data_IF_621439150906
#
_entry.id   IF_621439150906
#
_cell.length_a   1.000
_cell.length_b   1.000
_cell.length_c   1.000
_cell.angle_alpha   90.00
_cell.angle_beta   90.00
_cell.angle_gamma   90.00
#
_symmetry.space_group_name_H-M   'P 1'
#
loop_
_entity.id
_entity.type
_entity.pdbx_description
1 polymer ?
#
# COMPACT_ATOMS: atom_id res chain seq x y z
N UNK A 1 -80.41 37.54 21.71
CA UNK A 1 -78.81 36.94 22.58
C UNK A 1 -78.34 35.72 22.09
N UNK A 2 -76.98 36.34 21.30
CA UNK A 2 -76.33 35.29 20.28
C UNK A 2 -75.48 34.72 21.32
N UNK A 3 -74.69 33.61 21.79
CA UNK A 3 -73.80 32.37 21.91
C UNK A 3 -72.61 32.66 20.98
N UNK A 4 -71.73 32.88 20.86
CA UNK A 4 -71.17 32.41 19.85
C UNK A 4 -70.03 31.16 20.39
N UNK A 5 -70.20 30.15 19.71
CA UNK A 5 -69.08 28.95 19.27
C UNK A 5 -68.28 28.96 18.90
N UNK A 6 -67.05 29.63 19.15
CA UNK A 6 -65.76 29.48 18.41
C UNK A 6 -65.69 27.72 18.36
N UNK A 7 -65.08 27.25 17.07
CA UNK A 7 -64.92 25.78 16.72
C UNK A 7 -63.25 25.84 16.20
N UNK A 8 -62.58 25.51 17.08
CA UNK A 8 -60.84 25.32 17.22
C UNK A 8 -60.72 24.22 15.78
N UNK A 9 -60.28 24.56 14.90
CA UNK A 9 -59.62 23.68 13.83
C UNK A 9 -58.43 23.09 14.61
N UNK A 10 -57.82 21.91 14.92
CA UNK A 10 -56.68 21.61 15.18
C UNK A 10 -56.29 21.14 13.74
N UNK A 11 -55.25 22.32 13.00
CA UNK A 11 -53.87 22.35 12.39
C UNK A 11 -53.27 20.66 12.56
N UNK A 12 -53.63 20.04 12.29
CA UNK A 12 -52.95 18.76 12.14
C UNK A 12 -51.43 18.63 11.00
N UNK A 13 -50.57 19.15 11.34
CA UNK A 13 -48.95 19.34 11.12
C UNK A 13 -48.71 17.98 10.18
N UNK A 14 -48.65 17.89 9.32
CA UNK A 14 -47.78 17.00 8.72
C UNK A 14 -46.07 16.48 8.59
N UNK A 15 -45.63 16.53 9.62
CA UNK A 15 -44.05 16.33 9.72
C UNK A 15 -43.04 14.87 9.17
N UNK A 16 -42.82 15.36 7.56
CA UNK A 16 -42.14 14.92 6.58
C UNK A 16 -40.87 14.69 7.11
N UNK A 17 -41.22 13.29 7.51
CA UNK A 17 -39.60 12.98 8.13
C UNK A 17 -38.52 12.67 6.69
N UNK A 18 -37.40 14.09 6.48
CA UNK A 18 -36.99 13.74 5.24
C UNK A 18 -36.03 12.82 5.87
N UNK A 19 -35.75 11.54 4.96
CA UNK A 19 -34.83 9.99 5.62
C UNK A 19 -33.58 10.83 4.87
N UNK A 20 -32.70 11.21 5.62
CA UNK A 20 -31.13 11.84 5.25
C UNK A 20 -30.85 10.17 4.44
N UNK A 21 -30.24 10.51 3.36
CA UNK A 21 -29.62 9.36 2.48
C UNK A 21 -28.29 10.09 3.35
N UNK A 22 -27.44 9.28 4.19
CA UNK A 22 -25.77 9.66 3.82
C UNK A 22 -25.17 8.81 3.00
N UNK A 23 -24.75 9.59 1.71
CA UNK A 23 -23.53 9.64 0.54
C UNK A 23 -22.95 8.40 1.79
N UNK A 24 -23.53 6.92 1.42
CA UNK A 24 -22.11 6.27 1.38
C UNK A 24 -20.97 6.58 0.04
N UNK A 25 -20.19 6.93 0.79
CA UNK A 25 -18.96 7.03 -0.08
C UNK A 25 -18.93 5.85 -1.00
N UNK A 26 -19.12 6.28 -2.74
CA UNK A 26 -19.19 5.34 -3.31
C UNK A 26 -17.15 4.76 -3.41
N UNK A 27 -17.04 3.92 -2.52
CA UNK A 27 -15.89 3.73 -2.93
C UNK A 27 -15.26 3.73 -4.38
N UNK A 28 -14.89 4.63 -4.96
CA UNK A 28 -14.52 4.64 -6.62
C UNK A 28 -13.08 4.08 -6.30
N UNK A 29 -13.00 2.35 -6.72
CA UNK A 29 -12.27 1.23 -6.45
C UNK A 29 -10.97 1.85 -7.20
N UNK A 30 -10.22 2.46 -6.94
CA UNK A 30 -9.01 2.88 -7.42
C UNK A 30 -7.94 1.90 -7.76
N UNK A 31 -6.98 1.93 -8.59
CA UNK A 31 -6.02 0.76 -8.67
C UNK A 31 -5.00 0.92 -7.24
N UNK A 32 -4.96 2.12 -6.34
CA UNK A 32 -4.52 1.86 -5.24
C UNK A 32 -5.29 0.96 -4.24
N UNK A 33 -6.52 0.86 -4.28
CA UNK A 33 -7.31 0.54 -3.25
C UNK A 33 -7.50 -0.97 -3.82
N UNK A 34 -7.73 -0.86 -4.65
CA UNK A 34 -7.65 -2.45 -5.39
C UNK A 34 -6.29 -3.36 -5.26
N UNK A 35 -5.00 -2.56 -4.82
CA UNK A 35 -3.97 -2.79 -5.24
C UNK A 35 -3.42 -3.53 -3.12
N UNK A 36 -3.87 -2.84 -2.52
CA UNK A 36 -3.95 -2.22 -0.94
C UNK A 36 -4.69 -3.80 -0.60
N UNK A 37 -6.30 -3.86 -1.04
CA UNK A 37 -6.93 -4.97 -0.88
C UNK A 37 -5.93 -6.49 -1.19
N UNK A 38 -5.62 -6.15 -2.72
CA UNK A 38 -4.84 -7.48 -3.25
C UNK A 38 -3.19 -7.82 -2.39
N UNK A 39 -3.02 -7.03 -1.62
CA UNK A 39 -1.83 -6.98 -1.04
C UNK A 39 -1.86 -7.75 0.35
N UNK A 40 -2.55 -6.88 1.22
CA UNK A 40 -2.51 -7.13 2.43
C UNK A 40 -4.18 -8.06 3.04
N UNK A 41 -4.86 -7.71 2.38
CA UNK A 41 -6.38 -8.39 2.84
C UNK A 41 -6.75 -9.82 1.95
N UNK A 42 -6.04 -10.22 0.97
CA UNK A 42 -6.55 -11.41 0.29
C UNK A 42 -5.29 -12.44 0.77
N UNK A 43 -5.82 -13.39 0.82
CA UNK A 43 -5.15 -15.00 1.33
C UNK A 43 -5.21 -16.28 0.40
N UNK A 44 -6.02 -15.62 -1.22
CA UNK A 44 -5.85 -16.35 -2.00
C UNK A 44 -5.53 -15.97 -2.90
N UNK A 45 -4.72 -16.84 -4.07
CA UNK A 45 -3.87 -16.05 -5.11
C UNK A 45 -4.41 -16.06 -6.23
N UNK A 46 -5.76 -16.41 -6.84
CA UNK A 46 -6.08 -16.61 -7.77
C UNK A 46 -7.10 -15.24 -7.45
N UNK A 47 -8.05 -14.50 -6.26
CA UNK A 47 -8.42 -13.48 -5.90
C UNK A 47 -7.83 -12.61 -6.21
N UNK A 48 -5.99 -12.75 -5.58
CA UNK A 48 -5.61 -11.48 -5.91
C UNK A 48 -4.98 -11.21 -7.18
N UNK A 49 -4.73 -12.32 -7.84
CA UNK A 49 -4.89 -12.01 -8.90
C UNK A 49 -5.88 -10.93 -10.59
N UNK A 50 -7.45 -11.46 -9.61
CA UNK A 50 -8.01 -10.98 -10.27
C UNK A 50 -8.27 -9.52 -9.92
N UNK A 51 -8.30 -8.93 -8.68
CA UNK A 51 -7.70 -7.52 -7.85
C UNK A 51 -6.89 -6.86 -8.82
N UNK A 52 -5.61 -7.29 -8.95
CA UNK A 52 -4.36 -6.88 -9.97
C UNK A 52 -4.38 -6.69 -11.17
N UNK A 53 -5.31 -7.45 -12.14
CA UNK A 53 -5.88 -7.64 -13.59
C UNK A 53 -6.90 -6.10 -13.08
N UNK A 54 -7.96 -5.85 -12.17
CA UNK A 54 -8.89 -4.47 -12.41
C UNK A 54 -7.69 -3.53 -12.30
N UNK A 55 -6.67 -3.28 -11.40
CA UNK A 55 -5.95 -2.00 -11.15
C UNK A 55 -5.29 -1.85 -12.25
N UNK A 56 -4.94 -2.93 -13.22
CA UNK A 56 -4.11 -2.70 -14.66
C UNK A 56 -5.56 -2.21 -15.69
N UNK A 57 -6.32 -2.51 -15.85
CA UNK A 57 -7.55 -2.28 -16.71
C UNK A 57 -8.10 -0.60 -16.38
N UNK A 58 -8.10 -0.35 -14.75
CA UNK A 58 -8.47 0.87 -14.36
C UNK A 58 -7.37 2.41 -14.70
N UNK A 59 -5.98 1.46 -14.46
CA UNK A 59 -5.09 2.77 -14.79
C UNK A 59 -4.93 2.87 -16.24
N UNK A 60 -5.09 1.31 -17.21
CA UNK A 60 -4.93 2.19 -18.32
C UNK A 60 -6.14 2.90 -18.97
N UNK A 61 -7.08 2.96 -18.58
CA UNK A 61 -7.99 3.83 -18.69
C UNK A 61 -7.68 4.89 -18.44
N UNK A 62 -7.75 5.41 -17.26
CA UNK A 62 -6.87 6.34 -16.91
C UNK A 62 -6.27 7.28 -17.60
N UNK A 63 -5.07 6.40 -17.73
CA UNK A 63 -3.47 7.14 -18.70
C UNK A 63 -4.10 6.82 -20.01
N UNK A 64 -5.30 6.47 -20.67
CA UNK A 64 -6.09 6.42 -22.10
C UNK A 64 -6.60 7.97 -22.26
N UNK A 65 -7.05 8.55 -20.99
CA UNK A 65 -7.37 10.19 -21.24
C UNK A 65 -7.36 10.99 -20.62
N UNK A 66 -5.49 10.90 -19.22
CA UNK A 66 -4.63 11.25 -19.04
C UNK A 66 -3.45 11.00 -18.82
N UNK A 67 -2.30 10.54 -20.07
CA UNK A 67 -1.11 9.88 -20.62
C UNK A 67 -0.20 10.45 -19.49
N UNK A 68 -0.21 11.49 -18.96
CA UNK A 68 0.69 12.11 -18.02
C UNK A 68 0.71 11.89 -16.11
N UNK A 69 -0.76 11.08 -16.47
CA UNK A 69 -1.25 10.64 -14.73
C UNK A 69 -0.12 9.46 -13.84
N UNK A 70 0.52 10.49 -13.11
CA UNK A 70 1.49 9.67 -12.15
C UNK A 70 1.46 8.76 -11.37
N UNK A 71 -0.11 8.89 -10.80
CA UNK A 71 -0.35 7.95 -9.87
C UNK A 71 -1.15 6.93 -10.41
N UNK A 72 -1.81 6.56 -11.83
CA UNK A 72 -2.34 5.95 -12.60
C UNK A 72 -0.72 5.24 -12.86
N UNK A 73 0.13 5.46 -13.36
CA UNK A 73 1.55 5.08 -13.74
C UNK A 73 1.94 3.95 -12.39
N UNK A 74 2.08 5.03 -11.82
CA UNK A 74 2.60 3.76 -10.47
C UNK A 74 1.75 2.73 -10.27
N UNK A 75 0.38 2.85 -10.20
CA UNK A 75 0.19 1.90 -9.59
C UNK A 75 -0.22 0.72 -10.88
N UNK A 76 0.11 1.35 -12.03
CA UNK A 76 -0.35 0.30 -13.17
C UNK A 76 1.32 -0.85 -13.15
N UNK A 77 2.67 0.46 -12.66
CA UNK A 77 3.73 -0.21 -12.07
C UNK A 77 3.51 -1.12 -11.02
N UNK A 78 3.19 -0.76 -10.13
CA UNK A 78 2.74 -1.83 -8.75
C UNK A 78 1.92 -3.31 -9.05
N UNK A 79 0.76 -3.05 -9.69
CA UNK A 79 0.31 -3.90 -10.55
C UNK A 79 0.96 -5.21 -11.23
N UNK A 80 1.49 -4.53 -12.45
CA UNK A 80 2.67 -5.30 -13.19
C UNK A 80 3.53 -6.13 -12.17
N UNK A 81 4.27 -5.25 -11.50
CA UNK A 81 5.25 -5.82 -10.49
C UNK A 81 4.43 -6.96 -9.67
N UNK A 82 3.01 -6.55 -8.79
CA UNK A 82 2.66 -7.84 -8.12
C UNK A 82 1.97 -8.97 -9.15
N UNK A 83 1.67 -8.82 -10.67
CA UNK A 83 1.67 -9.87 -11.03
C UNK A 83 2.75 -10.65 -11.84
N UNK A 84 3.35 -10.10 -11.63
CA UNK A 84 4.86 -11.05 -12.06
C UNK A 84 5.61 -11.71 -10.51
N UNK A 85 5.53 -11.48 -9.67
CA UNK A 85 5.30 -12.15 -8.21
C UNK A 85 4.82 -13.15 -7.71
N UNK A 86 3.30 -12.95 -8.54
CA UNK A 86 2.44 -14.25 -8.34
C UNK A 86 2.49 -15.00 -9.15
N UNK A 87 2.76 -14.89 -10.66
CA UNK A 87 2.73 -15.56 -11.90
C UNK A 87 4.46 -16.10 -11.87
N UNK A 88 5.39 -15.49 -11.10
CA UNK A 88 6.99 -15.51 -11.73
C UNK A 88 7.34 -15.13 -13.46
N UNK A 89 6.55 -14.06 -13.64
CA UNK A 89 7.19 -13.67 -14.89
C UNK A 89 7.82 -12.61 -14.97
N UNK A 90 9.13 -13.23 -16.13
CA UNK A 90 10.09 -12.24 -15.99
C UNK A 90 9.83 -10.65 -16.74
N UNK A 91 9.16 -10.95 -17.93
CA UNK A 91 8.83 -10.07 -18.60
C UNK A 91 8.11 -9.02 -17.48
N UNK A 92 6.97 -9.19 -17.07
CA UNK A 92 6.36 -7.92 -15.74
C UNK A 92 7.50 -7.72 -15.19
N UNK A 93 8.58 -8.74 -13.98
CA UNK A 93 8.95 -7.91 -13.38
C UNK A 93 10.00 -6.66 -14.15
N UNK A 94 10.66 -7.14 -14.99
CA UNK A 94 11.40 -6.19 -15.91
C UNK A 94 10.56 -4.37 -16.31
N UNK A 95 9.45 -4.83 -17.22
CA UNK A 95 8.43 -3.95 -17.52
C UNK A 95 7.67 -3.17 -15.62
N UNK A 96 7.79 -3.65 -14.83
CA UNK A 96 7.13 -2.95 -13.56
C UNK A 96 8.69 -1.66 -12.98
N UNK A 97 10.15 -2.63 -13.31
CA UNK A 97 11.12 -1.97 -12.93
C UNK A 97 11.44 -0.57 -13.57
N UNK A 98 11.32 -0.87 -15.37
CA UNK A 98 11.51 0.27 -16.14
C UNK A 98 10.34 1.25 -15.87
N UNK A 99 9.35 1.16 -15.51
CA UNK A 99 8.10 2.02 -14.72
C UNK A 99 8.67 2.34 -14.03
N UNK A 100 9.21 2.06 -12.72
CA UNK A 100 9.51 3.11 -11.15
C UNK A 100 10.73 3.48 -11.67
N UNK A 101 11.62 2.88 -12.33
CA UNK A 101 12.86 4.14 -12.99
C UNK A 101 12.55 5.08 -13.68
N UNK A 102 11.92 5.23 -14.32
CA UNK A 102 11.14 6.27 -15.39
C UNK A 102 10.45 7.18 -14.89
N UNK A 103 9.44 6.79 -13.30
CA UNK A 103 8.76 7.48 -12.75
C UNK A 103 10.14 8.29 -11.72
N UNK A 104 11.10 7.42 -11.43
CA UNK A 104 11.96 8.16 -10.25
C UNK A 104 12.82 8.91 -11.09
N UNK A 105 13.34 8.94 -12.07
CA UNK A 105 13.94 10.09 -13.23
C UNK A 105 12.82 11.18 -13.33
N UNK A 106 11.76 10.90 -13.49
CA UNK A 106 10.95 12.19 -14.13
C UNK A 106 10.46 13.15 -12.56
N UNK A 107 10.34 12.21 -11.45
CA UNK A 107 9.89 12.51 -10.40
C UNK A 107 11.02 12.61 -9.32
N UNK A 108 12.42 12.88 -9.14
CA UNK A 108 13.22 12.83 -8.39
C UNK A 108 13.43 12.42 -6.97
N UNK A 109 12.05 13.82 -6.04
CA UNK A 109 11.60 13.90 -5.04
C UNK A 109 10.47 13.07 -4.77
N UNK A 110 10.05 12.00 -5.43
CA UNK A 110 8.94 10.93 -5.36
C UNK A 110 9.33 9.92 -4.58
N UNK A 111 9.19 9.88 -3.22
CA UNK A 111 9.08 8.67 -2.26
C UNK A 111 8.05 7.66 -2.85
N UNK A 112 7.06 7.33 -3.22
CA UNK A 112 6.54 6.16 -3.50
C UNK A 112 7.48 5.47 -4.40
N UNK A 113 7.86 6.40 -5.84
CA UNK A 113 8.64 5.75 -6.90
C UNK A 113 9.93 5.30 -5.89
N UNK A 114 10.67 5.66 -5.17
CA UNK A 114 11.83 4.90 -4.68
C UNK A 114 11.14 4.40 -3.84
N UNK A 115 10.27 4.21 -2.86
CA UNK A 115 9.89 2.91 -2.17
C UNK A 115 9.55 1.65 -3.19
N UNK A 116 8.87 1.78 -4.03
CA UNK A 116 8.81 0.64 -5.49
C UNK A 116 10.04 0.05 -5.88
N UNK A 117 11.46 0.98 -5.83
CA UNK A 117 12.47 0.98 -6.56
C UNK A 117 12.73 -0.40 -5.67
N UNK A 118 13.06 0.21 -3.93
CA UNK A 118 13.54 -0.53 -3.10
C UNK A 118 12.86 -2.10 -2.74
N UNK A 119 10.87 -1.87 -2.70
CA UNK A 119 10.86 -3.18 -3.08
C UNK A 119 10.99 -4.53 -3.97
N UNK A 120 11.03 -3.86 -5.35
CA UNK A 120 11.32 -4.47 -6.59
C UNK A 120 12.59 -5.15 -6.47
N UNK A 121 14.00 -4.29 -5.86
CA UNK A 121 14.97 -5.01 -5.26
C UNK A 121 15.33 -5.97 -4.90
N UNK A 122 14.65 -5.94 -3.62
CA UNK A 122 15.10 -6.34 -2.17
C UNK A 122 14.05 -7.88 -2.32
N UNK A 123 12.56 -7.36 -2.78
CA UNK A 123 11.39 -8.70 -2.58
C UNK A 123 12.09 -9.64 -3.94
N UNK A 124 12.66 -9.59 -4.92
CA UNK A 124 13.44 -10.58 -5.81
C UNK A 124 14.64 -10.87 -5.15
N UNK A 125 15.30 -10.60 -4.04
CA UNK A 125 16.48 -10.89 -3.78
C UNK A 125 15.85 -12.40 -2.33
N UNK A 126 14.87 -11.64 -1.51
CA UNK A 126 14.17 -12.22 -0.84
C UNK A 126 13.79 -13.77 -1.36
N UNK A 127 13.47 -13.52 -2.13
CA UNK A 127 12.32 -14.63 -3.07
C UNK A 127 13.06 -15.94 -3.44
N UNK A 128 14.55 -15.10 -4.50
CA UNK A 128 15.19 -15.82 -5.41
C UNK A 128 16.48 -16.20 -4.89
N UNK A 129 16.96 -15.37 -4.17
CA UNK A 129 18.58 -15.69 -3.35
C UNK A 129 19.01 -14.59 -4.07
N UNK A 130 20.34 -13.93 -3.19
CA UNK A 130 21.25 -12.51 -4.07
C UNK A 130 21.63 -13.35 -5.56
N UNK A 131 22.03 -14.43 -5.67
CA UNK A 131 22.35 -14.88 -7.29
C UNK A 131 21.86 -14.65 -7.94
N UNK A 132 20.31 -16.03 -8.14
CA UNK A 132 19.57 -15.90 -8.86
C UNK A 132 18.40 -14.77 -9.33
N UNK A 133 18.43 -13.55 -7.94
CA UNK A 133 17.59 -12.58 -8.39
C UNK A 133 18.64 -11.48 -9.27
N UNK A 134 19.99 -11.47 -9.29
CA UNK A 134 20.64 -10.81 -9.74
C UNK A 134 20.95 -10.88 -11.23
N UNK A 135 21.07 -12.27 -11.56
CA UNK A 135 21.36 -13.32 -12.53
C UNK A 135 20.34 -12.81 -13.78
N UNK A 136 19.21 -13.35 -13.19
CA UNK A 136 18.00 -13.00 -14.33
C UNK A 136 17.09 -12.16 -14.01
N UNK A 137 17.45 -11.43 -13.32
CA UNK A 137 16.29 -10.20 -13.01
C UNK A 137 16.93 -8.56 -12.88
N UNK A 138 18.34 -8.83 -12.57
CA UNK A 138 19.26 -7.52 -12.21
C UNK A 138 19.14 -7.25 -11.11
N UNK A 139 18.86 -8.19 -10.11
CA UNK A 139 18.24 -7.38 -9.06
C UNK A 139 19.45 -6.95 -8.21
N UNK A 140 19.62 -5.93 -7.11
CA UNK A 140 21.01 -5.20 -7.17
C UNK A 140 20.59 -5.15 -5.46
N UNK A 141 21.32 -5.67 -4.34
CA UNK A 141 20.53 -4.87 -2.66
C UNK A 141 20.69 -3.50 -2.35
N UNK A 142 22.24 -3.20 -3.00
CA UNK A 142 22.84 -1.85 -2.97
C UNK A 142 21.93 -1.14 -3.23
N UNK A 143 21.25 -0.99 -4.83
CA UNK A 143 20.24 -0.52 -5.08
C UNK A 143 18.83 -0.15 -4.17
N UNK A 144 18.76 -1.04 -4.13
CA UNK A 144 17.29 -1.63 -3.03
C UNK A 144 17.66 -0.60 -2.05
N UNK A 145 18.51 -0.85 -1.40
CA UNK A 145 18.77 -0.33 0.11
C UNK A 145 19.04 1.43 -0.17
N UNK A 146 19.48 1.81 -1.15
CA UNK A 146 19.76 3.05 -1.62
C UNK A 146 18.43 3.94 -1.48
N UNK A 147 17.21 3.36 -2.33
CA UNK A 147 16.12 3.59 -2.89
C UNK A 147 15.09 3.54 -1.43
N UNK A 148 15.86 2.55 -0.82
CA UNK A 148 14.71 2.79 0.50
C UNK A 148 15.12 3.53 1.32
N UNK A 149 16.31 3.61 1.88
CA UNK A 149 17.10 5.17 2.82
C UNK A 149 16.14 6.52 1.71
N UNK A 150 16.31 6.70 0.39
CA UNK A 150 16.00 7.68 -0.50
C UNK A 150 14.14 8.05 -0.15
N UNK A 151 13.27 6.88 0.03
CA UNK A 151 11.83 6.48 -0.05
C UNK A 151 11.61 7.18 1.39
N UNK A 152 12.33 6.79 2.93
CA UNK A 152 12.17 6.85 3.92
C UNK A 152 12.39 8.85 4.09
N UNK A 153 13.53 9.09 3.73
CA UNK A 153 14.13 10.47 3.42
C UNK A 153 12.93 11.54 2.90
N UNK A 154 12.47 11.09 1.59
CA UNK A 154 11.67 12.33 0.86
C UNK A 154 10.24 11.51 1.12
N UNK A 155 9.76 10.88 1.95
CA UNK A 155 8.79 10.82 2.70
C UNK A 155 8.10 11.39 3.50
N UNK A 156 7.08 11.78 3.13
CA UNK A 156 5.73 12.98 3.52
C UNK A 156 5.64 12.53 5.25
N UNK A 157 5.23 13.31 5.87
CA UNK A 157 4.73 12.76 7.17
C UNK A 157 3.75 11.64 7.81
N UNK A 158 3.58 10.51 6.26
CA UNK A 158 2.84 9.72 6.68
C UNK A 158 3.27 8.44 6.85
N UNK A 159 2.58 7.05 7.58
CA UNK A 159 3.19 6.29 8.09
C UNK A 159 3.63 5.36 7.00
N UNK A 160 3.17 5.23 5.91
CA UNK A 160 3.78 4.69 4.64
C UNK A 160 5.17 4.10 4.79
N UNK A 161 6.08 5.38 4.24
CA UNK A 161 7.33 5.10 3.96
C UNK A 161 8.12 4.20 5.40
N UNK A 162 8.08 4.74 6.52
CA UNK A 162 9.04 4.08 7.30
C UNK A 162 8.02 3.16 8.15
N UNK A 163 6.81 2.65 7.88
CA UNK A 163 6.20 1.44 8.41
C UNK A 163 6.75 0.00 7.46
N UNK A 164 6.75 0.95 6.27
CA UNK A 164 7.27 -0.49 5.44
C UNK A 164 8.85 -0.83 4.90
N UNK A 165 9.56 0.56 5.51
CA UNK A 165 11.34 0.33 5.47
C UNK A 165 11.26 -0.24 6.86
N UNK A 166 10.60 -0.03 7.86
CA UNK A 166 10.91 -0.92 9.09
C UNK A 166 10.60 -2.42 9.12
N UNK A 167 9.90 -3.34 7.86
CA UNK A 167 9.61 -4.49 8.11
C UNK A 167 10.49 -4.97 6.63
N UNK A 168 11.06 -4.12 5.91
CA UNK A 168 11.82 -4.39 4.92
C UNK A 168 12.88 -4.62 5.54
N UNK A 169 13.48 -3.74 6.64
CA UNK A 169 14.90 -4.07 6.82
C UNK A 169 14.89 -5.14 8.23
N UNK A 170 14.08 -5.53 9.14
CA UNK A 170 14.25 -6.50 9.61
C UNK A 170 13.88 -7.76 9.14
N UNK A 171 12.97 -7.80 8.34
CA UNK A 171 13.35 -8.96 7.16
C UNK A 171 14.65 -9.37 6.48
N UNK A 172 15.18 -8.45 5.97
CA UNK A 172 16.41 -8.25 5.37
C UNK A 172 17.77 -8.97 6.57
N UNK A 173 17.75 -8.24 8.00
CA UNK A 173 18.39 -8.59 8.47
C UNK A 173 17.77 -8.69 10.13
N UNK A 174 17.95 -9.96 10.46
CA UNK A 174 16.97 -9.89 12.25
C UNK A 174 17.82 -8.90 13.15
N UNK A 175 19.19 -8.44 12.97
CA UNK A 175 19.99 -8.22 13.76
C UNK A 175 19.75 -6.79 13.68
N UNK A 176 19.05 -6.05 12.33
CA UNK A 176 19.21 -4.49 12.48
C UNK A 176 18.04 -4.09 13.14
N UNK A 177 17.70 -4.68 14.60
CA UNK A 177 16.59 -3.67 15.34
C UNK A 177 16.22 -2.74 15.84
N UNK A 178 17.69 -2.02 16.29
CA UNK A 178 17.03 -0.81 16.33
C UNK A 178 16.91 -0.02 15.44
N UNK A 179 17.33 0.47 14.01
CA UNK A 179 16.68 1.13 13.11
C UNK A 179 15.49 0.87 12.47
N UNK A 180 15.08 -0.85 12.47
CA UNK A 180 14.03 -0.94 12.35
C UNK A 180 13.19 -0.65 13.49
N UNK A 181 13.23 -0.49 14.88
CA UNK A 181 12.27 -0.09 15.80
C UNK A 181 12.06 1.73 15.98
N UNK A 182 12.95 2.24 15.22
CA UNK A 182 13.16 3.68 14.95
C UNK A 182 11.95 3.96 14.32
N UNK A 183 12.02 3.20 13.18
CA UNK A 183 11.28 3.60 12.00
C UNK A 183 9.93 3.26 12.35
N UNK A 184 9.53 2.07 12.96
CA UNK A 184 8.21 1.62 13.52
C UNK A 184 7.81 1.88 14.51
N UNK A 185 8.22 2.92 14.77
CA UNK A 185 7.87 4.21 16.00
C UNK A 185 7.58 5.15 15.54
N UNK A 186 8.53 5.73 14.65
CA UNK A 186 8.03 6.63 13.84
C UNK A 186 6.49 6.42 12.73
N UNK A 187 6.37 5.01 12.29
CA UNK A 187 4.90 4.78 11.64
C UNK A 187 3.89 4.73 12.77
N UNK A 188 4.18 4.20 14.06
CA UNK A 188 3.33 4.73 15.10
C UNK A 188 2.56 5.76 15.11
N UNK A 189 3.62 6.61 14.99
CA UNK A 189 3.32 8.06 15.76
C UNK A 189 2.61 8.89 14.50
N UNK A 190 2.79 8.60 12.95
CA UNK A 190 2.59 9.32 11.97
C UNK A 190 1.47 9.41 11.83
N UNK A 191 0.78 10.43 10.74
CA UNK A 191 -0.99 10.76 10.63
C UNK A 191 -0.82 9.85 9.07
N UNK A 192 -2.41 9.08 9.44
CA UNK A 192 -2.79 8.33 7.82
C UNK A 192 -3.49 8.92 6.79
N UNK A 193 -2.69 9.55 6.22
CA UNK A 193 -3.95 10.58 4.98
C UNK A 193 -4.50 9.43 3.83
N UNK A 194 -3.91 8.23 3.84
CA UNK A 194 -4.51 7.04 2.75
C UNK A 194 -4.89 5.68 3.49
N UNK A 195 -5.89 4.99 2.89
CA UNK A 195 -5.65 3.73 3.78
C UNK A 195 -4.57 2.91 3.40
N UNK A 196 -3.80 3.23 3.18
CA UNK A 196 -2.38 2.42 2.88
C UNK A 196 -1.68 2.97 3.84
N UNK A 197 -1.31 4.09 4.57
CA UNK A 197 -0.82 4.53 5.73
C UNK A 197 -1.20 4.04 6.97
N UNK A 198 -2.80 3.44 6.98
CA UNK A 198 -3.27 2.89 7.83
C UNK A 198 -3.24 1.57 7.84
N UNK A 199 -3.19 0.56 7.19
CA UNK A 199 -2.04 -0.80 6.68
C UNK A 199 -0.53 -0.75 7.91
N UNK A 200 0.22 0.57 6.94
CA UNK A 200 1.21 0.53 7.43
C UNK A 200 1.74 0.56 8.90
N UNK A 201 0.87 1.82 9.34
CA UNK A 201 0.87 2.01 11.12
C UNK A 201 0.67 0.60 11.83
N UNK A 202 -0.57 0.02 11.31
CA UNK A 202 -0.96 -1.02 11.63
C UNK A 202 0.04 -2.34 11.70
N UNK A 203 0.20 -2.45 11.03
CA UNK A 203 1.96 -3.83 10.73
C UNK A 203 2.90 -2.81 11.64
N UNK A 204 3.17 -1.56 11.37
CA UNK A 204 4.92 -1.26 11.81
C UNK A 204 4.26 -1.71 13.71
N UNK A 205 3.12 -1.21 13.95
CA UNK A 205 2.94 -1.43 15.30
C UNK A 205 2.69 -3.32 15.81
N UNK A 206 2.56 -4.01 15.07
CA UNK A 206 2.61 -5.04 15.08
C UNK A 206 3.91 -5.90 15.71
N UNK A 207 4.92 -5.27 14.85
CA UNK A 207 6.44 -5.73 15.17
C UNK A 207 7.12 -4.99 16.39
N UNK A 208 6.05 -4.01 17.11
CA UNK A 208 7.12 -3.40 18.03
C UNK A 208 7.75 -3.77 19.09
N UNK A 209 6.44 -4.96 19.48
CA UNK A 209 6.70 -5.84 20.70
C UNK A 209 7.92 -5.95 20.57
N UNK A 210 8.13 -7.44 19.78
CA UNK A 210 9.46 -7.99 19.40
C UNK A 210 10.41 -7.16 19.32
N UNK A 211 10.82 -5.80 18.75
CA UNK A 211 11.35 -4.93 18.89
C UNK A 211 12.22 -4.47 19.32
N UNK A 212 11.12 -4.29 21.02
CA UNK A 212 11.64 -3.53 22.07
C UNK A 212 12.23 -4.76 22.82
N UNK A 213 11.81 -5.80 23.14
CA UNK A 213 12.33 -7.10 23.55
C UNK A 213 13.95 -7.22 23.10
N UNK A 214 14.27 -6.85 21.91
CA UNK A 214 15.88 -7.21 21.17
C UNK A 214 15.26 -8.34 20.19
N UNK A 215 14.03 -9.11 20.06
CA UNK A 215 13.48 -10.04 19.71
C UNK A 215 13.28 -10.20 17.63
N UNK A 216 14.77 -9.46 16.79
CA UNK A 216 14.64 -9.43 15.78
C UNK A 216 14.12 -10.56 14.88
N UNK A 217 14.62 -11.75 15.52
CA UNK A 217 13.88 -13.39 14.82
C UNK A 217 12.30 -13.00 14.72
N UNK A 218 11.29 -12.87 16.01
CA UNK A 218 10.61 -12.93 15.75
C UNK A 218 9.87 -11.38 15.12
N UNK A 219 10.33 -10.07 14.85
CA UNK A 219 10.29 -9.28 14.02
C UNK A 219 10.35 -8.97 12.90
N UNK A 220 11.22 -10.07 12.30
CA UNK A 220 11.43 -10.91 11.04
C UNK A 220 10.50 -12.09 10.78
N UNK A 221 9.97 -12.36 11.32
CA UNK A 221 8.98 -13.61 11.11
C UNK A 221 7.72 -12.89 10.91
N UNK A 222 7.25 -12.02 11.63
CA UNK A 222 5.97 -11.26 11.95
C UNK A 222 5.86 -10.16 10.65
N UNK A 223 7.25 -9.89 10.15
CA UNK A 223 7.53 -8.76 9.28
C UNK A 223 7.33 -9.67 7.97
N UNK A 224 7.39 -10.31 7.49
CA UNK A 224 7.03 -11.96 6.39
C UNK A 224 5.31 -11.61 5.89
N UNK A 225 5.33 -12.15 7.29
CA UNK A 225 3.82 -12.20 6.85
C UNK A 225 2.67 -10.55 6.87
N UNK A 226 3.51 -9.56 6.90
CA UNK A 226 2.73 -7.93 7.05
C UNK A 226 3.42 -8.11 5.79
N UNK A 227 4.26 -8.31 5.43
CA UNK A 227 4.65 -7.50 3.86
C UNK A 227 3.46 -7.55 2.42
N UNK A 228 3.68 -7.40 1.81
CA UNK A 228 2.89 -7.64 0.53
C UNK A 228 2.69 -9.34 0.17
N UNK A 229 1.60 -9.56 0.22
CA UNK A 229 1.29 -11.12 -0.22
C UNK A 229 2.18 -12.03 0.93
N UNK A 230 2.39 -11.76 2.26
CA UNK A 230 3.02 -12.49 3.39
C UNK A 230 2.19 -13.73 3.83
N UNK A 231 0.82 -13.67 3.60
CA UNK A 231 -0.42 -14.05 4.42
C UNK A 231 -0.70 -15.27 3.53
N UNK A 232 -0.40 -15.10 2.34
CA UNK A 232 -0.27 -16.59 0.93
C UNK A 232 0.01 -17.54 1.52
N UNK A 233 -1.54 -18.50 1.34
CA UNK A 233 -0.25 -19.78 1.27
C UNK A 233 -0.69 -20.17 -0.21
N UNK A 234 1.04 -21.03 -0.73
CA UNK A 234 0.75 -21.66 -1.87
C UNK A 234 -0.29 -22.88 -2.07
#
# INVERSE_FOLDING_TARGET
MPITMAIWRPMIACAAAALAVMPVPAMANTPRELLTAAAFQTTDKARALVLIGRAITVSDRILAERPGDREATLQRGVAIGYRAKLTRSRSDARTSLAIFEALAARYPRDAEAQMVIAGWHLDAIDQLGGFMARTMLGAKAQLGEAALTRAVALGNQGAFCPGLAAMMRIRSDSNNVAEARKLAEAAARAPTPTPLDIVMKRNAIAILPALRANDGKTAAALARKLLPFGRMTD
#
